data_IF_488766412339
#
_entry.id   IF_488766412339
#
_cell.length_a   1.000
_cell.length_b   1.000
_cell.length_c   1.000
_cell.angle_alpha   90.00
_cell.angle_beta   90.00
_cell.angle_gamma   90.00
#
_symmetry.space_group_name_H-M   'P 1'
#
loop_
_entity.id
_entity.type
_entity.pdbx_description
1 polymer ?
#
# COMPACT_ATOMS: atom_id res chain seq x y z
N UNK A 1 -8.68 15.55 -9.61
CA UNK A 1 -8.48 13.90 -10.14
C UNK A 1 -7.36 13.24 -10.82
N UNK A 2 -6.80 12.92 -10.32
CA UNK A 2 -4.85 12.37 -10.38
C UNK A 2 -5.73 11.21 -11.45
N UNK A 3 -5.54 11.49 -13.11
CA UNK A 3 -5.60 10.63 -14.15
C UNK A 3 -4.44 9.36 -13.97
N UNK A 4 -5.21 7.91 -12.66
CA UNK A 4 -4.44 7.00 -12.65
C UNK A 4 -4.33 6.15 -13.97
N UNK A 5 -2.94 5.62 -14.47
CA UNK A 5 -2.78 5.09 -15.50
C UNK A 5 -3.68 3.42 -15.25
N UNK A 6 -4.81 3.50 -15.65
CA UNK A 6 -5.96 2.10 -16.06
C UNK A 6 -4.56 0.78 -15.50
N UNK A 7 -5.68 -0.08 -15.01
CA UNK A 7 -4.89 -1.57 -14.36
C UNK A 7 -4.39 -2.33 -15.63
N UNK A 8 -5.63 -2.64 -16.34
CA UNK A 8 -5.66 -3.31 -17.81
C UNK A 8 -4.10 -2.92 -19.02
N UNK A 9 -4.02 -1.33 -18.85
CA UNK A 9 -2.97 -1.26 -19.43
C UNK A 9 -1.34 -1.35 -18.51
N UNK A 10 -1.47 -1.07 -17.82
CA UNK A 10 0.05 -1.80 -16.76
C UNK A 10 -0.02 -3.17 -16.81
N UNK A 11 -0.96 -4.04 -17.00
CA UNK A 11 -0.59 -5.28 -17.54
C UNK A 11 -0.40 -5.80 -18.67
N UNK A 12 -0.87 -5.42 -19.50
CA UNK A 12 -0.51 -5.02 -21.40
C UNK A 12 0.94 -4.44 -21.50
N UNK A 13 1.67 -3.58 -20.68
CA UNK A 13 2.83 -3.05 -20.45
C UNK A 13 3.56 -4.35 -20.43
N UNK A 14 3.68 -5.28 -19.16
CA UNK A 14 3.84 -6.04 -18.24
C UNK A 14 4.30 -7.35 -18.91
N UNK A 15 2.89 -7.36 -19.76
CA UNK A 15 2.76 -9.02 -20.93
C UNK A 15 3.61 -8.90 -21.90
N UNK A 16 3.70 -7.21 -22.71
CA UNK A 16 4.73 -7.21 -24.03
C UNK A 16 6.50 -7.28 -23.42
N UNK A 17 6.32 -6.82 -22.22
CA UNK A 17 8.18 -6.36 -22.07
C UNK A 17 8.30 -8.29 -21.89
N UNK A 18 7.46 -9.28 -20.87
CA UNK A 18 7.65 -10.72 -21.23
C UNK A 18 8.00 -11.55 -22.32
N UNK A 19 7.15 -10.65 -22.98
CA UNK A 19 7.55 -10.89 -25.04
C UNK A 19 8.43 -10.37 -25.36
N UNK A 20 9.31 -10.13 -24.67
CA UNK A 20 11.08 -9.41 -24.88
C UNK A 20 10.85 -8.62 -25.86
N UNK A 21 10.00 -7.26 -25.79
CA UNK A 21 9.49 -6.31 -26.69
C UNK A 21 10.56 -5.24 -25.89
N UNK A 22 10.94 -4.11 -26.90
CA UNK A 22 11.87 -3.32 -26.21
C UNK A 22 11.18 -2.03 -25.45
N UNK A 23 11.41 -1.52 -24.62
CA UNK A 23 10.56 -0.42 -23.70
C UNK A 23 9.68 0.45 -24.47
N UNK A 24 10.90 0.90 -25.86
CA UNK A 24 10.40 1.96 -26.96
C UNK A 24 9.07 1.21 -27.44
N UNK A 25 9.43 0.05 -28.30
CA UNK A 25 8.43 -0.74 -29.13
C UNK A 25 7.12 -1.08 -28.26
N UNK A 26 7.02 -0.87 -27.02
CA UNK A 26 6.01 -0.84 -26.19
C UNK A 26 5.50 0.22 -26.03
N UNK A 27 6.25 1.68 -25.57
CA UNK A 27 5.86 2.72 -25.80
C UNK A 27 4.92 3.22 -26.99
N UNK A 28 5.51 2.64 -28.13
CA UNK A 28 4.94 2.91 -29.65
C UNK A 28 3.55 2.30 -29.96
N UNK A 29 3.49 1.14 -29.68
CA UNK A 29 2.85 0.42 -29.72
C UNK A 29 1.45 0.24 -29.06
N UNK A 30 1.35 0.91 -27.77
CA UNK A 30 0.42 1.15 -26.78
C UNK A 30 0.24 3.01 -26.82
N UNK A 31 0.84 4.05 -27.37
CA UNK A 31 0.61 5.32 -27.76
C UNK A 31 0.96 5.65 -26.57
N UNK A 32 1.67 5.19 -25.52
CA UNK A 32 2.25 5.80 -24.06
C UNK A 32 3.42 6.70 -24.00
N UNK A 33 3.77 7.05 -22.94
CA UNK A 33 4.88 7.58 -23.21
C UNK A 33 6.05 6.67 -22.76
N UNK A 34 7.06 6.48 -22.63
CA UNK A 34 8.10 5.84 -22.49
C UNK A 34 8.49 6.00 -20.95
N UNK A 35 8.35 6.62 -20.03
CA UNK A 35 8.16 7.21 -18.85
C UNK A 35 7.89 6.47 -18.37
N UNK A 36 6.93 6.12 -18.41
CA UNK A 36 5.59 5.64 -17.94
C UNK A 36 5.80 3.95 -18.06
N UNK A 37 6.21 3.37 -19.33
CA UNK A 37 6.65 2.25 -19.65
C UNK A 37 7.88 1.92 -19.05
N UNK A 38 8.98 2.37 -18.59
CA UNK A 38 9.68 2.44 -17.39
C UNK A 38 9.49 2.31 -15.96
N UNK A 39 8.40 3.00 -15.39
CA UNK A 39 7.55 3.33 -14.33
C UNK A 39 6.79 2.17 -13.94
N UNK A 40 6.05 1.74 -14.64
CA UNK A 40 5.41 0.17 -14.82
C UNK A 40 6.43 -1.29 -14.16
N UNK A 41 7.47 -0.99 -15.15
CA UNK A 41 8.47 -2.00 -15.10
C UNK A 41 9.27 -2.22 -14.20
N UNK A 42 10.13 -0.83 -13.78
CA UNK A 42 10.65 -0.75 -12.42
C UNK A 42 9.55 -0.71 -11.16
N UNK A 43 8.27 -0.79 -10.79
CA UNK A 43 7.53 -0.70 -9.90
C UNK A 43 7.30 -2.31 -9.72
N UNK A 44 7.26 -2.99 -11.15
CA UNK A 44 7.47 -4.38 -10.88
C UNK A 44 8.19 -5.36 -10.30
N UNK A 45 9.24 -5.07 -10.38
CA UNK A 45 10.72 -5.47 -10.67
C UNK A 45 10.81 -5.15 -9.26
N UNK A 46 10.37 -3.97 -9.12
CA UNK A 46 10.90 -3.50 -7.20
C UNK A 46 9.77 -4.52 -5.97
N UNK A 47 8.70 -4.98 -6.42
CA UNK A 47 8.20 -4.93 -5.60
C UNK A 47 7.01 -6.62 -6.28
N UNK A 48 7.21 -6.70 -7.42
CA UNK A 48 6.31 -8.00 -7.75
C UNK A 48 4.99 -7.66 -8.34
N UNK A 49 4.04 -6.61 -7.81
CA UNK A 49 3.14 -6.62 -8.10
C UNK A 49 2.79 -5.19 -8.98
N UNK A 50 2.03 -5.29 -9.71
CA UNK A 50 1.49 -3.86 -10.65
C UNK A 50 0.89 -2.81 -9.87
N UNK A 51 -0.11 -3.55 -8.91
CA UNK A 51 -0.77 -2.71 -7.94
C UNK A 51 0.36 -2.10 -7.42
N UNK A 52 0.66 -0.65 -6.84
CA UNK A 52 1.00 -0.14 -5.42
C UNK A 52 0.24 -0.23 -4.56
N UNK A 53 0.76 -1.71 -3.62
CA UNK A 53 -0.20 -1.71 -2.23
C UNK A 53 -0.38 -0.97 -1.58
N UNK A 54 0.26 0.11 -1.46
CA UNK A 54 0.79 1.12 -0.73
C UNK A 54 -0.50 2.61 -0.74
N UNK A 55 -1.08 2.25 -2.15
CA UNK A 55 -2.46 3.11 -2.07
C UNK A 55 -3.77 2.67 -1.76
N UNK A 56 -3.65 1.26 -0.96
CA UNK A 56 -4.71 1.54 0.12
C UNK A 56 -4.29 2.01 1.01
N UNK A 57 -4.60 3.26 1.28
CA UNK A 57 -4.35 3.94 2.69
C UNK A 57 -4.24 3.17 3.69
N UNK A 58 -2.81 2.45 4.62
CA UNK A 58 -3.40 2.08 5.68
C UNK A 58 -3.69 3.00 6.43
N UNK A 59 -4.83 3.13 6.78
CA UNK A 59 -5.52 3.85 7.68
C UNK A 59 -4.38 4.32 9.20
N UNK A 60 -3.98 4.93 9.77
CA UNK A 60 -2.51 5.37 9.87
C UNK A 60 -3.25 3.99 11.47
N UNK A 61 -2.67 3.25 11.64
CA UNK A 61 -2.66 2.44 12.80
C UNK A 61 -2.29 2.83 13.34
N UNK A 62 -2.69 3.06 14.87
CA UNK A 62 -2.03 4.17 15.78
C UNK A 62 -1.10 3.13 16.31
N UNK A 63 0.60 3.43 16.52
CA UNK A 63 0.70 2.60 16.89
C UNK A 63 0.74 3.22 18.27
N UNK A 64 1.21 2.04 19.32
CA UNK A 64 1.07 2.81 20.53
C UNK A 64 2.45 3.18 20.56
N UNK A 65 2.63 4.19 21.27
CA UNK A 65 3.93 4.88 21.74
C UNK A 65 3.87 3.67 23.22
N UNK A 66 5.44 4.38 23.79
CA UNK A 66 5.50 3.73 25.04
C UNK A 66 4.80 4.37 26.08
N UNK A 67 4.27 5.59 26.29
CA UNK A 67 3.25 5.88 27.00
C UNK A 67 1.92 5.44 26.95
N UNK A 68 1.91 4.94 25.92
CA UNK A 68 0.07 4.41 25.52
C UNK A 68 0.01 3.28 26.48
N UNK A 69 1.48 2.44 26.39
CA UNK A 69 1.44 1.18 26.78
C UNK A 69 1.23 0.74 28.28
N UNK A 70 1.73 1.99 28.86
CA UNK A 70 2.27 2.22 30.41
C UNK A 70 0.85 2.70 30.71
N UNK A 71 -0.06 3.60 30.48
CA UNK A 71 -1.66 3.58 30.86
C UNK A 71 -1.87 2.47 30.16
N UNK A 72 -1.92 1.45 29.49
CA UNK A 72 -2.52 0.30 29.27
C UNK A 72 -2.53 -0.82 30.74
N UNK A 73 -0.98 -0.86 31.09
CA UNK A 73 -0.54 -1.70 31.67
C UNK A 73 -1.19 -0.98 33.27
N UNK A 74 -1.24 0.19 33.99
CA UNK A 74 -1.92 0.71 34.73
C UNK A 74 -3.54 0.60 34.71
N UNK A 75 -4.30 0.49 33.59
CA UNK A 75 -5.49 0.01 33.73
C UNK A 75 -5.78 -1.58 33.76
N UNK A 76 -4.89 -2.52 33.11
CA UNK A 76 -5.05 -3.98 33.63
C UNK A 76 -4.80 -4.14 34.86
N UNK A 77 -4.03 -3.62 35.87
CA UNK A 77 -3.66 -3.93 36.70
C UNK A 77 -4.40 -3.22 37.84
N UNK A 78 -5.34 -2.08 37.60
CA UNK A 78 -6.14 -1.77 38.32
C UNK A 78 -7.45 -2.76 38.03
N UNK A 79 -8.19 -2.90 36.93
CA UNK A 79 -9.38 -3.93 36.55
C UNK A 79 -8.78 -4.97 35.46
N UNK A 80 -8.67 -5.51 36.21
CA UNK A 80 -8.45 -7.40 35.83
C UNK A 80 -9.45 -7.94 35.06
N UNK A 81 -10.52 -7.73 35.96
CA UNK A 81 -11.79 -8.23 35.20
C UNK A 81 -12.25 -7.40 34.08
N UNK A 82 -11.91 -6.30 33.32
CA UNK A 82 -12.63 -6.09 32.15
C UNK A 82 -12.46 -6.70 30.67
N UNK A 83 -13.67 -6.42 29.60
CA UNK A 83 -13.50 -7.00 28.43
C UNK A 83 -12.72 -5.71 27.51
N UNK A 84 -12.32 -6.74 26.46
CA UNK A 84 -11.39 -5.65 25.56
C UNK A 84 -11.94 -4.57 25.15
N UNK A 85 -13.75 -4.31 25.07
CA UNK A 85 -13.73 -3.36 24.52
C UNK A 85 -14.31 -2.01 25.93
N UNK A 86 -14.03 -2.42 27.10
CA UNK A 86 -13.98 -1.64 28.19
C UNK A 86 -12.65 -0.99 28.02
N UNK A 87 -11.57 -1.46 27.77
CA UNK A 87 -10.22 -1.25 27.79
C UNK A 87 -10.18 -0.09 26.77
N UNK A 88 -11.00 -0.18 25.36
CA UNK A 88 -10.63 0.46 24.55
C UNK A 88 -11.69 1.78 24.64
N UNK A 89 -12.86 1.95 25.51
CA UNK A 89 -13.71 3.12 25.90
C UNK A 89 -12.60 4.22 27.06
N UNK A 90 -11.93 3.36 28.27
CA UNK A 90 -11.32 3.94 29.22
C UNK A 90 -9.81 4.89 28.56
N UNK A 91 -9.09 4.15 27.21
CA UNK A 91 -8.09 4.46 26.07
C UNK A 91 -8.75 5.93 25.50
N UNK A 92 -9.47 6.02 25.08
CA UNK A 92 -10.69 6.59 24.17
C UNK A 92 -10.70 8.06 25.23
N UNK A 93 -11.28 7.58 26.42
CA UNK A 93 -11.51 8.95 27.22
C UNK A 93 -10.60 9.73 27.28
#
# INVERSE_FOLDING_TARGET
>A
MTKTLAEDLKWHIRLLYNDEYTKKQIANLLYIRETLVKEVIYIYAKWGCIINSRKLIPERKKVFSKNDMNILYEIINKHVNYYLDEYIEKMHA
#
